data_IF_396911053641
#
_entry.id   IF_396911053641
#
_cell.length_a   1.000
_cell.length_b   1.000
_cell.length_c   1.000
_cell.angle_alpha   90.00
_cell.angle_beta   90.00
_cell.angle_gamma   90.00
#
_symmetry.space_group_name_H-M   'P 1'
#
loop_
_entity.id
_entity.type
_entity.pdbx_description
1 polymer ?
#
# COMPACT_ATOMS: atom_id res chain seq x y z
N UNK A 1 14.23 -58.95 9.83
CA UNK A 1 13.26 -58.33 8.48
C UNK A 1 12.43 -57.13 9.20
N UNK A 2 12.89 -55.77 9.22
CA UNK A 2 13.56 -54.96 8.38
C UNK A 2 12.06 -54.68 7.34
N UNK A 3 11.17 -53.55 8.05
CA UNK A 3 10.72 -52.58 7.56
C UNK A 3 10.59 -51.15 8.09
N UNK A 4 11.46 -50.24 7.66
CA UNK A 4 11.43 -49.39 7.09
C UNK A 4 10.07 -48.08 7.96
N UNK A 5 11.24 -47.02 7.85
CA UNK A 5 10.95 -45.62 7.44
C UNK A 5 9.47 -45.15 8.21
N UNK A 6 9.47 -44.10 8.72
CA UNK A 6 9.68 -43.00 9.00
C UNK A 6 9.90 -42.47 10.60
N UNK A 7 11.04 -42.27 10.72
CA UNK A 7 11.79 -40.82 10.36
C UNK A 7 11.22 -39.49 11.52
N UNK A 8 11.92 -39.82 13.19
CA UNK A 8 11.20 -38.73 13.79
C UNK A 8 10.62 -37.61 13.04
N UNK A 9 9.48 -37.37 13.27
CA UNK A 9 8.67 -36.33 12.87
C UNK A 9 8.89 -34.74 13.63
N UNK A 10 9.83 -34.48 14.06
CA UNK A 10 10.65 -33.84 15.29
C UNK A 10 10.97 -33.00 14.36
N UNK A 11 10.33 -31.29 13.59
CA UNK A 11 11.47 -30.18 13.41
C UNK A 11 10.44 -29.50 13.26
N UNK A 12 10.03 -28.24 13.32
CA UNK A 12 9.51 -26.95 13.04
C UNK A 12 8.32 -27.00 12.28
N UNK A 13 7.29 -27.27 13.14
CA UNK A 13 7.14 -25.81 13.65
C UNK A 13 7.32 -24.20 13.06
N UNK A 14 6.64 -24.52 11.64
CA UNK A 14 6.93 -23.01 11.10
C UNK A 14 5.15 -22.64 10.45
N UNK A 15 4.53 -22.60 11.64
CA UNK A 15 3.16 -21.95 11.82
C UNK A 15 3.09 -20.77 12.24
N UNK A 16 4.06 -19.90 11.90
CA UNK A 16 3.92 -18.49 12.46
C UNK A 16 3.35 -17.62 11.46
N UNK A 17 2.11 -17.24 11.10
CA UNK A 17 0.85 -16.38 10.57
C UNK A 17 2.06 -15.04 10.48
N UNK A 18 2.62 -14.50 9.29
CA UNK A 18 2.61 -13.29 8.94
C UNK A 18 1.08 -12.60 8.60
N UNK A 19 0.48 -11.76 9.97
CA UNK A 19 -0.06 -11.27 9.62
C UNK A 19 0.56 -9.62 9.61
N UNK A 20 0.84 -9.97 8.09
CA UNK A 20 1.48 -8.63 7.95
C UNK A 20 0.51 -7.49 7.83
N UNK A 21 -0.73 -7.05 8.71
CA UNK A 21 -1.73 -5.90 8.90
C UNK A 21 -1.21 -4.69 8.99
N UNK A 22 0.29 -4.40 8.65
CA UNK A 22 0.77 -2.71 8.90
C UNK A 22 0.12 -2.25 8.04
N UNK A 23 -0.81 -1.26 8.99
CA UNK A 23 -1.65 -0.13 8.07
C UNK A 23 -0.26 0.80 8.08
N UNK A 24 0.09 0.84 7.00
CA UNK A 24 0.89 2.13 6.61
C UNK A 24 0.67 3.23 7.20
N UNK A 25 0.97 4.06 8.20
CA UNK A 25 1.17 5.43 8.81
C UNK A 25 0.44 6.77 7.69
N UNK A 26 -0.22 6.01 6.95
CA UNK A 26 -0.41 7.08 6.15
C UNK A 26 -1.33 8.23 7.29
N UNK A 27 -0.80 9.75 7.64
CA UNK A 27 -1.62 11.12 8.65
C UNK A 27 -2.62 10.26 8.89
N UNK A 28 -2.87 10.22 10.03
CA UNK A 28 -4.75 9.90 11.06
C UNK A 28 -5.29 10.80 10.78
N UNK A 29 -6.03 9.99 9.70
CA UNK A 29 -7.05 10.79 8.82
C UNK A 29 -8.21 10.45 9.26
N UNK A 30 -9.27 11.29 10.33
CA UNK A 30 -10.14 10.98 10.72
C UNK A 30 -11.24 12.04 10.56
N UNK A 31 -12.41 11.20 10.67
CA UNK A 31 -14.00 11.32 10.27
C UNK A 31 -14.83 11.33 11.03
N UNK A 32 -15.67 11.72 11.85
CA UNK A 32 -16.48 11.77 12.47
C UNK A 32 -17.65 10.44 11.95
N UNK A 33 -17.94 9.41 12.69
CA UNK A 33 -18.82 8.10 12.45
C UNK A 33 -18.47 6.97 11.60
N UNK A 34 -16.88 7.22 11.03
CA UNK A 34 -15.92 6.27 9.94
C UNK A 34 -15.63 5.47 10.82
N UNK A 35 -15.70 4.13 10.69
CA UNK A 35 -14.60 2.98 11.27
C UNK A 35 -13.56 2.88 10.35
N UNK A 36 -12.30 2.34 11.31
CA UNK A 36 -11.19 1.52 10.57
C UNK A 36 -11.07 1.16 9.23
N UNK A 37 -12.63 -0.02 9.17
CA UNK A 37 -12.54 0.04 7.51
C UNK A 37 -13.00 0.39 6.50
N UNK A 38 -13.73 1.35 6.93
CA UNK A 38 -14.64 2.55 6.30
C UNK A 38 -13.18 3.19 5.49
N UNK A 39 -12.28 3.60 6.04
CA UNK A 39 -11.22 4.59 6.14
C UNK A 39 -10.45 4.10 5.07
N UNK A 40 -10.25 2.78 5.39
CA UNK A 40 -8.74 1.74 4.60
C UNK A 40 -9.46 2.17 3.52
N UNK A 41 -10.94 1.27 3.24
CA UNK A 41 -11.39 1.49 1.74
C UNK A 41 -11.55 2.47 1.12
N UNK A 42 -11.93 3.83 1.75
CA UNK A 42 -11.82 5.18 1.29
C UNK A 42 -10.36 5.26 0.97
N UNK A 43 -9.77 5.19 1.49
CA UNK A 43 -8.09 5.69 1.10
C UNK A 43 -7.34 4.62 -0.14
N UNK A 44 -7.93 3.61 0.11
CA UNK A 44 -7.62 1.96 -1.45
C UNK A 44 -7.81 3.02 -2.67
N UNK A 45 -9.50 3.08 -2.72
CA UNK A 45 -10.27 4.27 -3.92
C UNK A 45 -9.59 4.96 -4.10
N UNK A 46 -9.34 5.90 -2.77
CA UNK A 46 -8.44 7.41 -3.49
C UNK A 46 -7.46 7.41 -4.02
N UNK A 47 -6.62 6.03 -3.34
CA UNK A 47 -4.49 5.90 -4.25
C UNK A 47 -4.83 5.31 -5.48
N UNK A 48 -6.03 4.25 -5.96
CA UNK A 48 -6.08 3.75 -7.57
C UNK A 48 -7.01 4.63 -8.07
N UNK A 49 -7.28 6.10 -7.91
CA UNK A 49 -8.10 7.00 -8.41
C UNK A 49 -6.62 7.58 -8.96
N UNK A 50 -6.01 8.18 -7.75
CA UNK A 50 -4.50 8.87 -8.16
C UNK A 50 -3.74 8.54 -8.92
N UNK A 51 -3.56 7.18 -8.56
CA UNK A 51 -2.65 6.20 -9.58
C UNK A 51 -3.08 6.15 -11.17
N UNK A 52 -4.32 6.44 -11.62
CA UNK A 52 -4.68 6.32 -12.74
C UNK A 52 -4.31 7.73 -13.16
N UNK A 53 -4.45 8.87 -12.34
CA UNK A 53 -4.68 10.03 -12.92
C UNK A 53 -2.71 10.69 -12.79
N UNK A 54 -2.00 10.35 -12.18
CA UNK A 54 -0.71 9.92 -12.22
C UNK A 54 0.03 8.83 -12.99
N UNK A 55 -0.59 8.23 -13.85
CA UNK A 55 -0.15 7.18 -14.56
C UNK A 55 1.15 8.31 -15.75
N UNK A 56 2.35 7.86 -15.80
CA UNK A 56 3.10 8.54 -16.85
C UNK A 56 2.56 8.40 -17.91
N UNK A 57 3.59 9.39 -19.30
CA UNK A 57 3.15 9.67 -20.24
C UNK A 57 3.51 8.69 -21.01
N UNK A 58 4.16 7.66 -20.53
CA UNK A 58 4.47 6.40 -21.19
C UNK A 58 6.45 6.95 -22.39
N UNK A 59 6.63 7.90 -21.47
CA UNK A 59 7.79 8.24 -22.18
C UNK A 59 9.14 7.52 -21.19
N UNK A 60 9.82 7.32 -21.94
CA UNK A 60 11.30 6.49 -21.09
C UNK A 60 12.14 7.97 -20.63
N UNK A 61 12.36 7.84 -19.51
CA UNK A 61 13.45 8.64 -19.08
C UNK A 61 14.85 8.80 -19.70
N UNK A 62 15.38 9.34 -20.33
CA UNK A 62 16.81 9.83 -20.95
C UNK A 62 17.56 9.34 -20.30
N UNK A 63 17.76 9.85 -19.09
CA UNK A 63 18.92 9.72 -18.19
C UNK A 63 18.06 9.30 -16.40
N UNK A 64 19.22 8.48 -15.51
CA UNK A 64 18.85 8.19 -14.79
C UNK A 64 17.87 9.49 -13.17
N UNK A 65 19.12 10.07 -13.84
CA UNK A 65 18.29 12.23 -13.04
C UNK A 65 17.17 12.47 -13.52
N UNK A 66 16.66 12.12 -15.08
CA UNK A 66 15.26 12.42 -15.10
C UNK A 66 14.32 11.83 -14.70
N UNK A 67 14.40 10.49 -14.73
CA UNK A 67 14.20 8.70 -14.62
C UNK A 67 13.33 9.02 -12.34
N UNK A 68 14.30 9.73 -11.51
CA UNK A 68 14.23 10.33 -10.28
C UNK A 68 13.62 11.19 -9.97
N UNK A 69 13.97 12.42 -11.13
CA UNK A 69 12.93 13.47 -10.85
C UNK A 69 11.88 13.71 -11.29
N UNK A 70 11.09 12.72 -12.05
CA UNK A 70 9.80 12.62 -12.52
C UNK A 70 9.25 11.86 -11.93
N UNK A 71 10.26 10.69 -11.48
CA UNK A 71 9.17 9.94 -10.21
C UNK A 71 8.87 10.30 -8.90
N UNK A 72 10.03 11.91 -8.74
CA UNK A 72 9.61 12.34 -7.50
C UNK A 72 8.38 13.25 -7.50
N UNK A 73 8.45 14.00 -8.48
CA UNK A 73 6.61 14.81 -8.81
C UNK A 73 5.82 14.05 -9.19
N UNK A 74 5.94 12.87 -9.48
CA UNK A 74 4.83 11.86 -10.26
C UNK A 74 4.39 11.54 -8.51
N UNK A 75 5.37 11.09 -7.36
CA UNK A 75 4.93 10.75 -6.16
C UNK A 75 4.39 11.87 -5.16
N UNK A 76 4.88 13.13 -5.31
CA UNK A 76 4.28 14.41 -4.71
C UNK A 76 2.82 14.45 -5.28
N UNK A 77 2.21 14.51 -7.10
CA UNK A 77 1.09 15.01 -7.63
C UNK A 77 0.43 13.39 -6.74
N UNK A 78 0.61 12.63 -7.03
CA UNK A 78 -0.08 11.54 -6.72
C UNK A 78 -0.41 11.61 -5.00
N UNK A 79 0.22 12.08 -4.25
CA UNK A 79 -0.03 12.09 -2.75
C UNK A 79 -0.63 13.13 -2.28
N UNK A 80 -1.08 14.51 -2.85
CA UNK A 80 -1.88 15.38 -2.90
C UNK A 80 -3.12 15.30 -3.56
N UNK A 81 -3.22 14.38 -4.74
CA UNK A 81 -4.58 13.63 -5.00
C UNK A 81 -5.28 13.01 -4.19
N UNK A 82 -4.53 12.09 -3.18
CA UNK A 82 -5.15 11.20 -2.59
C UNK A 82 -5.50 12.25 -1.27
N UNK A 83 -4.57 13.35 -0.64
CA UNK A 83 -5.10 14.39 0.14
C UNK A 83 -6.29 14.78 0.07
N UNK A 84 -6.62 15.51 -1.36
CA UNK A 84 -7.64 16.04 -1.95
C UNK A 84 -9.03 14.86 -2.08
N UNK A 85 -8.73 13.94 -2.61
CA UNK A 85 -9.95 12.86 -2.58
C UNK A 85 -10.21 11.96 -1.06
N UNK A 86 -9.29 12.36 -0.11
CA UNK A 86 -9.94 11.63 0.90
C UNK A 86 -10.50 13.38 1.91
N UNK A 87 -9.93 14.64 1.57
CA UNK A 87 -10.91 15.96 2.08
C UNK A 87 -12.12 16.18 1.30
N UNK A 88 -12.87 15.44 -0.03
CA UNK A 88 -13.65 15.28 -0.24
C UNK A 88 -14.38 14.58 0.70
N UNK A 89 -13.93 13.17 0.44
CA UNK A 89 -14.94 12.47 1.39
C UNK A 89 -15.18 13.07 3.09
N UNK A 90 -15.00 14.26 3.79
CA UNK A 90 -14.79 14.70 4.76
C UNK A 90 -13.82 14.18 5.37
N UNK A 91 -12.56 13.62 5.54
CA UNK A 91 -11.52 13.12 6.49
C UNK A 91 -10.78 14.44 6.43
N UNK A 92 -10.28 14.81 7.95
CA UNK A 92 -8.72 15.55 7.78
C UNK A 92 -7.68 14.84 8.58
N UNK A 93 -6.44 16.02 8.73
CA UNK A 93 -5.36 15.38 8.91
C UNK A 93 -4.00 15.99 8.18
#
# INVERSE_FOLDING_TARGET
MRTTLIGASALLSGAMMLVGCGTTQIKAWSKPGADEAQKQRDLAECDYDASKATTGDGKAPKTTGDAVGDGVVRGMEKSDLIKKCMRVRGYSG
#
